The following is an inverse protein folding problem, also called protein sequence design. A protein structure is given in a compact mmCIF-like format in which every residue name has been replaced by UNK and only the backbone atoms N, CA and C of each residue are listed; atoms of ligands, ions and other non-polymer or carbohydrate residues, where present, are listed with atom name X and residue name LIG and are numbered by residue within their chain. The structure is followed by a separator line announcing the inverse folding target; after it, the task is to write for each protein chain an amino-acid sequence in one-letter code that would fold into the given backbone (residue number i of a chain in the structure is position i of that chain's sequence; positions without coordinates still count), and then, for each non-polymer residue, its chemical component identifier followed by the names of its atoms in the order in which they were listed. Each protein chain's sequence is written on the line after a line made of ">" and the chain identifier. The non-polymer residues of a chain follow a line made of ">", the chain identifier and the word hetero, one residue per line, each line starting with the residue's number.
data_IF_568146212567
#
_entry.id   IF_568146212567
#
_cell.length_a   1.000
_cell.length_b   1.000
_cell.length_c   1.000
_cell.angle_alpha   90.00
_cell.angle_beta   90.00
_cell.angle_gamma   90.00
#
_symmetry.space_group_name_H-M   'P 1'
#
loop_
_entity.id
_entity.type
_entity.pdbx_description
1 polymer ?
#
# COMPACT_ATOMS: atom_id res chain seq x y z
N UNK A 1 -9.23 30.90 32.93
CA UNK A 1 -9.44 29.54 31.99
C UNK A 1 -8.90 29.66 30.70
N UNK A 2 -8.10 29.63 30.45
CA UNK A 2 -6.93 29.23 29.20
C UNK A 2 -7.30 27.56 28.37
N UNK A 3 -8.20 28.04 27.62
CA UNK A 3 -8.56 26.78 26.67
C UNK A 3 -6.85 26.02 26.22
N UNK A 4 -6.97 25.01 26.17
CA UNK A 4 -5.46 24.36 25.68
C UNK A 4 -5.83 23.97 24.38
N UNK A 5 -4.68 24.49 23.04
CA UNK A 5 -5.21 24.60 21.84
C UNK A 5 -5.27 22.75 21.30
N UNK A 6 -5.86 22.31 20.46
CA UNK A 6 -5.92 21.09 20.46
C UNK A 6 -4.97 20.29 19.67
N UNK A 7 -4.91 18.43 20.46
CA UNK A 7 -4.28 18.10 19.94
C UNK A 7 -4.20 17.37 18.58
N UNK A 8 -2.69 18.27 18.52
CA UNK A 8 -1.70 18.30 17.06
C UNK A 8 -2.47 17.42 16.48
N UNK A 9 -3.54 17.63 14.96
CA UNK A 9 -3.74 16.76 13.86
C UNK A 9 -2.72 16.40 13.43
N UNK A 10 -1.63 15.17 13.55
CA UNK A 10 -1.11 14.70 12.86
C UNK A 10 -0.80 14.51 11.17
N UNK A 11 -0.93 15.50 10.33
CA UNK A 11 -1.42 15.32 9.47
C UNK A 11 -1.09 13.97 8.73
N UNK A 12 -1.98 12.82 8.23
CA UNK A 12 -1.65 12.05 7.71
C UNK A 12 -1.02 12.16 6.22
N UNK A 13 0.07 11.73 5.58
CA UNK A 13 0.99 11.80 4.77
C UNK A 13 0.09 12.07 3.48
N UNK A 14 0.10 12.90 2.68
CA UNK A 14 -0.80 12.90 1.29
C UNK A 14 -0.76 11.97 0.88
N UNK A 15 -1.95 11.19 0.49
CA UNK A 15 -1.54 9.85 -0.59
C UNK A 15 -1.41 10.63 -1.93
N UNK A 16 -0.24 8.84 -2.50
CA UNK A 16 -0.10 9.64 -3.21
C UNK A 16 -0.77 9.74 -5.02
N UNK A 17 -1.01 10.99 -5.26
CA UNK A 17 -2.19 11.33 -5.91
C UNK A 17 -2.75 10.51 -7.44
N UNK A 18 -1.10 10.34 -8.32
CA UNK A 18 -0.92 9.51 -9.07
C UNK A 18 -1.74 8.23 -9.13
N UNK A 19 -0.84 7.72 -7.59
CA UNK A 19 -1.73 6.04 -7.64
C UNK A 19 -3.26 6.26 -7.38
N UNK A 20 -3.73 6.73 -6.45
CA UNK A 20 -5.37 8.03 -6.13
C UNK A 20 -6.04 7.77 -7.64
N UNK A 21 -5.50 8.73 -8.39
CA UNK A 21 -5.82 8.89 -9.60
C UNK A 21 -6.22 7.36 -10.38
N UNK A 22 -5.17 6.72 -10.71
CA UNK A 22 -4.89 5.48 -11.00
C UNK A 22 -5.87 4.09 -10.71
N UNK A 23 -6.13 4.52 -9.43
CA UNK A 23 -6.66 3.60 -8.17
C UNK A 23 -8.19 3.68 -8.22
N UNK A 24 -8.92 4.41 -8.57
CA UNK A 24 -9.84 5.01 -8.50
C UNK A 24 -10.78 4.79 -9.35
N UNK A 25 -10.97 4.20 -10.73
CA UNK A 25 -11.97 3.77 -11.55
C UNK A 25 -12.08 2.12 -11.35
N UNK A 26 -10.94 1.50 -10.10
CA UNK A 26 -11.27 -0.40 -10.02
C UNK A 26 -12.00 0.13 -8.89
N UNK A 27 -12.86 0.66 -7.99
CA UNK A 27 -12.95 1.04 -6.57
C UNK A 27 -14.57 1.24 -7.02
N UNK A 28 -15.15 1.08 -6.11
CA UNK A 28 -16.73 1.28 -5.59
C UNK A 28 -16.82 2.87 -6.14
N UNK A 29 -17.90 3.40 -7.05
CA UNK A 29 -17.94 4.86 -6.50
C UNK A 29 -18.80 5.54 -5.24
N UNK A 30 -17.87 6.51 -5.18
CA UNK A 30 -18.08 7.09 -4.14
C UNK A 30 -16.66 6.46 -2.38
N UNK A 31 -15.68 5.68 -2.96
CA UNK A 31 -14.65 4.95 -2.30
C UNK A 31 -13.77 6.02 -2.51
N UNK A 32 -13.83 7.10 -1.27
CA UNK A 32 -12.59 8.06 -1.04
C UNK A 32 -11.52 7.33 -0.34
N UNK A 33 -10.19 7.21 -1.01
CA UNK A 33 -8.92 6.86 -0.78
C UNK A 33 -7.95 7.82 -0.05
N UNK A 34 -7.91 6.68 0.74
CA UNK A 34 -6.71 7.55 1.85
C UNK A 34 -5.67 7.24 2.07
N UNK A 35 -4.93 6.45 1.53
CA UNK A 35 -4.06 5.84 1.24
C UNK A 35 -3.12 4.93 0.06
N UNK A 36 -2.15 5.00 -0.48
CA UNK A 36 -1.90 4.39 -1.45
C UNK A 36 -0.71 3.68 -1.81
N UNK A 37 -0.43 2.78 -1.78
CA UNK A 37 1.06 2.17 -1.70
C UNK A 37 1.24 1.15 -3.01
N UNK A 38 2.44 0.52 -3.52
CA UNK A 38 2.63 -0.55 -4.30
C UNK A 38 3.38 -1.90 -3.27
N UNK A 39 3.06 -2.53 -3.56
CA UNK A 39 4.41 -4.24 -3.32
C UNK A 39 4.11 -4.56 -4.55
N UNK A 40 5.29 -5.66 -4.26
CA UNK A 40 5.98 -6.80 -5.20
C UNK A 40 5.89 -7.97 -4.18
N UNK A 41 5.23 -9.19 -5.21
CA UNK A 41 5.32 -10.11 -4.36
C UNK A 41 6.48 -11.18 -4.51
N UNK A 42 6.95 -11.89 -3.63
CA UNK A 42 8.21 -12.57 -3.91
C UNK A 42 8.25 -13.59 -2.97
N UNK A 43 8.84 -14.58 -2.93
CA UNK A 43 8.70 -15.81 -1.89
C UNK A 43 9.68 -15.94 -1.17
N UNK A 44 10.94 -15.04 -1.60
CA UNK A 44 12.28 -14.31 -0.63
C UNK A 44 12.64 -13.40 -0.80
N UNK A 45 13.31 -12.89 -0.01
CA UNK A 45 14.20 -11.56 -0.11
C UNK A 45 15.50 -11.79 -0.86
N UNK A 46 15.93 -12.01 -0.86
CA UNK A 46 17.20 -12.76 -1.81
C UNK A 46 16.84 -12.69 -3.35
N UNK A 47 15.67 -13.07 -3.44
CA UNK A 47 15.15 -12.99 -5.49
C UNK A 47 14.21 -12.08 -5.53
N UNK A 48 13.66 -11.19 -4.76
CA UNK A 48 13.48 -9.83 -4.51
C UNK A 48 14.23 -8.96 -5.07
N UNK A 49 15.54 -9.06 -4.41
CA UNK A 49 16.40 -7.90 -4.81
C UNK A 49 17.10 -8.25 -6.26
N UNK A 50 17.76 -9.66 -6.26
CA UNK A 50 18.20 -9.97 -7.49
C UNK A 50 17.00 -9.80 -8.74
N UNK A 51 15.75 -9.50 -8.44
CA UNK A 51 15.19 -9.45 -9.24
C UNK A 51 14.90 -7.54 -9.34
N UNK A 52 14.77 -6.88 -8.16
CA UNK A 52 14.98 -5.90 -8.41
C UNK A 52 16.30 -5.22 -9.24
N UNK A 53 17.15 -5.38 -8.87
CA UNK A 53 18.18 -4.73 -9.04
C UNK A 53 18.95 -5.66 -10.81
N UNK A 54 18.26 -6.73 -10.99
CA UNK A 54 18.79 -6.82 -12.11
C UNK A 54 17.43 -6.57 -13.49
N UNK A 55 15.72 -6.92 -13.02
CA UNK A 55 15.18 -6.90 -13.85
C UNK A 55 14.89 -8.17 -14.52
N UNK A 56 15.71 -9.16 -14.62
CA UNK A 56 15.64 -10.30 -15.14
C UNK A 56 14.54 -10.88 -15.06
N UNK A 57 13.93 -11.76 -13.60
CA UNK A 57 12.65 -12.25 -13.66
C UNK A 57 11.44 -11.08 -13.37
N UNK A 58 11.57 -10.51 -14.19
CA UNK A 58 10.27 -9.66 -13.72
C UNK A 58 8.77 -10.28 -14.43
N UNK A 59 9.11 -11.47 -15.20
CA UNK A 59 8.10 -12.12 -15.47
C UNK A 59 7.45 -12.99 -14.39
N UNK A 60 8.39 -12.97 -13.26
CA UNK A 60 7.79 -14.09 -12.11
C UNK A 60 7.49 -13.03 -11.17
N UNK A 61 7.54 -12.08 -11.08
CA UNK A 61 6.76 -11.32 -9.94
C UNK A 61 5.52 -10.38 -9.98
N UNK A 62 5.02 -10.36 -9.39
CA UNK A 62 3.71 -9.68 -9.26
C UNK A 62 3.73 -8.01 -8.76
N UNK A 63 2.74 -7.47 -9.44
CA UNK A 63 2.98 -5.90 -8.31
C UNK A 63 1.52 -5.99 -8.16
N UNK A 64 1.43 -5.27 -7.34
CA UNK A 64 0.08 -5.00 -6.63
C UNK A 64 0.06 -3.43 -5.84
N UNK A 65 -1.26 -2.87 -6.29
CA UNK A 65 -1.38 -1.40 -5.81
C UNK A 65 -2.18 -1.61 -5.12
N UNK A 66 -2.30 -1.06 -3.66
CA UNK A 66 -3.05 -1.22 -2.29
C UNK A 66 -3.50 0.61 -2.35
N UNK A 67 -4.74 0.77 -2.60
CA UNK A 67 -5.97 1.31 -2.03
C UNK A 67 -6.42 1.42 -0.82
N UNK A 68 -6.14 2.09 0.14
CA UNK A 68 -6.96 2.17 1.83
C UNK A 68 -7.83 3.43 1.90
N UNK A 69 -9.03 2.70 1.62
CA UNK A 69 -10.44 3.68 1.71
C UNK A 69 -11.40 3.69 2.96
N UNK A 70 -12.23 4.47 3.08
CA UNK A 70 -12.81 4.67 4.45
C UNK A 70 -13.88 3.47 4.37
N UNK A 71 -13.97 2.38 3.58
CA UNK A 71 -14.78 1.65 3.78
C UNK A 71 -14.08 0.03 4.15
N UNK A 72 -13.04 -0.17 2.94
CA UNK A 72 -12.23 -1.14 2.92
C UNK A 72 -10.94 -1.08 2.45
N UNK A 73 -9.94 -1.80 2.36
CA UNK A 73 -8.77 -2.12 1.69
C UNK A 73 -8.90 -2.30 0.26
N UNK A 74 -8.74 -2.37 -0.61
CA UNK A 74 -8.58 -2.45 -2.23
C UNK A 74 -7.59 -3.73 -2.56
N UNK A 75 -7.22 -4.24 -3.29
CA UNK A 75 -5.97 -4.88 -3.47
C UNK A 75 -6.24 -4.87 -5.09
N UNK A 76 -5.22 -4.21 -6.02
CA UNK A 76 -5.41 -4.03 -7.42
C UNK A 76 -4.23 -5.06 -8.15
N UNK A 77 -4.28 -5.69 -9.10
CA UNK A 77 -3.60 -5.92 -10.25
C UNK A 77 -2.64 -4.91 -10.81
N UNK A 78 -1.41 -4.82 -10.81
CA UNK A 78 -1.10 -3.63 -11.08
C UNK A 78 0.08 -4.32 -12.69
N UNK A 79 0.24 -3.63 -13.43
CA UNK A 79 0.97 -3.74 -14.71
C UNK A 79 2.53 -3.86 -14.25
N UNK A 80 3.45 -4.77 -14.74
CA UNK A 80 5.10 -4.90 -14.32
C UNK A 80 5.77 -4.28 -14.72
N UNK A 81 5.78 -3.38 -15.88
CA UNK A 81 6.33 -2.83 -16.53
C UNK A 81 6.43 -0.82 -16.52
N UNK A 82 5.34 -0.72 -15.44
CA UNK A 82 4.95 0.48 -14.64
C UNK A 82 5.53 0.37 -13.16
N UNK A 83 6.03 -0.88 -12.60
CA UNK A 83 6.82 -1.11 -11.33
C UNK A 83 5.62 -0.92 -10.24
N UNK A 84 4.30 -0.90 -11.11
CA UNK A 84 3.36 -1.30 -10.17
C UNK A 84 2.39 -0.30 -9.85
N UNK A 85 2.76 0.94 -10.50
CA UNK A 85 1.89 2.60 -11.02
C UNK A 85 0.89 2.24 -11.34
N UNK A 86 0.56 1.36 -12.41
CA UNK A 86 -0.90 1.16 -13.23
C UNK A 86 -1.25 0.15 -13.10
N UNK A 87 -2.26 -0.09 -11.80
CA UNK A 87 -3.52 -0.88 -11.58
C UNK A 87 -4.35 -0.96 -12.90
N UNK A 88 -4.38 -2.70 -13.08
CA UNK A 88 -5.01 -3.10 -14.17
C UNK A 88 -6.64 -3.77 -13.85
N UNK A 89 -6.77 -4.22 -13.06
CA UNK A 89 -8.37 -4.86 -11.98
C UNK A 89 -8.22 -5.05 -10.74
N UNK A 90 -9.42 -5.05 -9.86
CA UNK A 90 -9.57 -5.23 -8.59
C UNK A 90 -9.17 -6.97 -8.24
N UNK A 91 -8.28 -7.43 -7.90
CA UNK A 91 -8.17 -8.83 -7.12
C UNK A 91 -8.76 -8.93 -5.87
N UNK A 92 -8.99 -8.50 -4.76
CA UNK A 92 -9.40 -8.73 -3.73
C UNK A 92 -9.69 -7.42 -2.68
N UNK A 93 -10.48 -7.59 -1.78
CA UNK A 93 -10.90 -6.82 -0.91
C UNK A 93 -10.56 -7.19 0.23
N UNK A 94 -10.24 -6.18 1.22
CA UNK A 94 -10.06 -7.07 2.82
C UNK A 94 -10.62 -5.66 3.64
N UNK A 95 -10.97 -5.90 4.99
CA UNK A 95 -12.10 -5.24 5.81
C UNK A 95 -10.82 -4.01 6.07
N UNK A 96 -11.60 -2.59 6.06
CA UNK A 96 -10.44 -1.62 6.50
C UNK A 96 -9.94 -1.52 7.98
N UNK A 97 -10.42 -2.22 9.23
CA UNK A 97 -9.56 -2.56 10.18
C UNK A 97 -8.66 -4.17 9.67
N UNK A 98 -8.15 -4.04 9.28
CA UNK A 98 -6.67 -5.09 8.66
C UNK A 98 -5.37 -4.35 8.92
N UNK A 99 -4.56 -5.04 9.72
CA UNK A 99 -3.23 -4.69 10.21
C UNK A 99 -2.28 -4.96 8.41
N UNK A 100 -1.35 -3.84 8.03
CA UNK A 100 -1.33 -3.81 6.60
C UNK A 100 0.29 -4.00 7.06
N UNK A 101 0.91 -3.09 8.32
CA UNK A 101 2.47 -3.56 8.91
C UNK A 101 2.66 -4.73 9.51
N UNK A 102 3.72 -4.75 10.50
CA UNK A 102 5.14 -3.40 10.79
C UNK A 102 5.80 -3.06 9.12
N UNK A 103 5.92 -2.28 9.25
CA UNK A 103 6.96 -1.58 7.97
C UNK A 103 8.43 -0.95 8.79
N UNK A 104 9.44 -1.66 8.12
CA UNK A 104 10.59 -1.30 8.82
C UNK A 104 11.96 -1.45 7.41
N UNK A 105 13.24 -0.83 7.97
CA UNK A 105 13.71 -1.04 7.08
C UNK A 105 13.93 -0.39 5.45
N UNK A 106 14.70 -0.26 4.60
CA UNK A 106 14.34 -0.23 3.56
C UNK A 106 13.18 -1.16 2.45
N UNK A 107 13.44 -2.20 2.96
CA UNK A 107 12.59 -3.19 2.40
C UNK A 107 11.67 -3.73 3.31
N UNK A 108 9.74 -3.67 3.14
CA UNK A 108 9.22 -4.37 4.28
C UNK A 108 8.44 -5.42 3.82
N UNK A 109 8.66 -6.78 4.81
CA UNK A 109 7.43 -7.56 4.16
C UNK A 109 6.31 -7.41 4.82
N UNK A 110 5.30 -7.74 4.13
CA UNK A 110 3.83 -7.44 4.04
C UNK A 110 2.73 -8.64 3.70
N UNK A 111 2.30 -8.90 4.34
CA UNK A 111 1.26 -10.51 3.83
C UNK A 111 -0.22 -9.79 3.81
N UNK A 112 -0.49 -9.61 2.10
CA UNK A 112 -1.82 -9.07 1.82
C UNK A 112 -2.29 -10.04 0.94
N UNK A 113 -3.97 -10.50 1.44
CA UNK A 113 -4.43 -11.25 0.96
C UNK A 113 -3.91 -12.80 0.60
N UNK A 114 -3.19 -12.95 1.63
CA UNK A 114 -2.32 -14.47 2.04
C UNK A 114 -0.95 -14.54 0.89
N UNK A 115 -0.77 -13.40 0.12
CA UNK A 115 0.66 -13.31 -0.68
C UNK A 115 1.71 -12.97 0.32
N UNK A 116 2.62 -13.30 0.76
CA UNK A 116 3.99 -12.43 0.35
C UNK A 116 4.31 -11.51 -0.63
N UNK A 117 5.17 -10.45 -0.07
CA UNK A 117 4.90 -9.27 -0.21
C UNK A 117 6.25 -8.07 0.00
N UNK A 118 6.84 -7.69 -0.44
CA UNK A 118 7.61 -6.13 -0.34
C UNK A 118 7.43 -4.90 -0.83
N UNK A 119 7.40 -4.06 0.18
CA UNK A 119 6.94 -2.15 0.39
C UNK A 119 8.49 -1.67 0.44
N UNK A 120 8.28 -0.79 -0.80
CA UNK A 120 9.79 0.20 -0.62
C UNK A 120 9.48 1.04 0.45
N UNK A 121 10.59 1.42 1.36
CA UNK A 121 10.68 2.67 2.19
C UNK A 121 10.00 4.06 1.82
N UNK A 122 10.13 4.23 0.72
CA UNK A 122 8.89 5.53 -0.05
C UNK A 122 7.68 5.16 0.27
N UNK A 123 7.23 4.04 0.78
CA UNK A 123 5.62 4.05 1.05
C UNK A 123 5.17 3.76 2.43
N UNK A 124 6.51 3.74 3.09
CA UNK A 124 6.33 3.17 4.69
C UNK A 124 5.25 4.08 5.13
N UNK A 125 5.24 5.27 5.25
CA UNK A 125 4.59 6.52 5.64
C UNK A 125 3.12 6.36 5.29
N UNK A 126 2.44 6.04 4.02
CA UNK A 126 1.27 5.36 3.56
C UNK A 126 0.95 4.04 4.37
N UNK A 127 1.71 3.09 4.42
CA UNK A 127 1.42 2.28 5.44
C UNK A 127 0.95 2.19 6.80
N UNK A 128 1.91 2.86 7.17
CA UNK A 128 1.79 3.65 9.22
C UNK A 128 0.70 4.40 9.13
N UNK A 129 0.56 5.16 8.24
CA UNK A 129 -0.68 5.84 8.41
C UNK A 129 -2.19 4.97 8.13
N UNK A 130 -2.24 4.34 7.54
CA UNK A 130 -3.53 3.52 7.05
C UNK A 130 -3.60 2.70 8.22
N UNK A 131 -2.37 1.86 8.75
CA UNK A 131 -2.64 1.51 10.26
C UNK A 131 -2.75 2.31 11.35
N UNK A 132 -2.48 3.17 11.53
CA UNK A 132 -2.92 3.98 12.52
C UNK A 132 -4.14 4.90 12.08
N UNK A 133 -5.07 5.32 11.39
CA UNK A 133 -6.62 5.28 10.93
C UNK A 133 -7.13 4.49 10.91
N UNK A 134 -6.70 3.02 10.66
CA UNK A 134 -7.52 1.75 10.89
C UNK A 134 -7.32 1.53 12.31
N UNK A 135 -6.93 1.99 13.48
CA UNK A 135 -6.83 1.90 14.77
C UNK A 135 -5.33 1.04 15.65
N UNK A 136 -4.66 0.09 14.61
CA UNK A 136 -3.74 -0.48 15.15
C UNK A 136 -2.11 0.52 15.15
N UNK A 137 -2.16 1.02 16.47
CA UNK A 137 -1.26 1.81 16.88
C UNK A 137 0.14 1.19 17.11
N UNK A 138 1.58 1.36 16.92
CA UNK A 138 2.28 0.85 17.12
C UNK A 138 2.42 1.39 18.85
#
# INVERSE_FOLDING_TARGET
>A
MTSKPNRITRRSPEPRKGLVQRSAPFLPPGSEIRQAFIYQTAPHFLLFIIVYLTGLSIFWVKYRCVAVAEDAIYVLESAKLSGGGKPQRLLGTLPRHTQLGPVSKRWAQVTILGERGWVHQRFHDQVAAADQEGGFTR
#
